data_IF_950674982108
#
_entry.id   IF_950674982108
#
_cell.length_a   1.000
_cell.length_b   1.000
_cell.length_c   1.000
_cell.angle_alpha   90.00
_cell.angle_beta   90.00
_cell.angle_gamma   90.00
#
_symmetry.space_group_name_H-M   'P 1'
#
loop_
_entity.id
_entity.type
_entity.pdbx_description
1 polymer ?
#
# COMPACT_ATOMS: atom_id res chain seq x y z
N UNK A 1 -9.31 -28.97 -11.84
CA UNK A 1 -9.14 -28.17 -10.87
C UNK A 1 -8.50 -27.25 -10.55
N UNK A 2 -9.05 -26.07 -10.39
CA UNK A 2 -8.27 -24.73 -10.37
C UNK A 2 -7.20 -24.44 -9.71
N UNK A 3 -6.29 -23.97 -10.19
CA UNK A 3 -4.76 -23.53 -9.57
C UNK A 3 -5.22 -22.50 -8.42
N UNK A 4 -4.96 -22.99 -7.14
CA UNK A 4 -5.00 -22.53 -5.82
C UNK A 4 -4.32 -21.27 -6.01
N UNK A 5 -5.18 -20.08 -6.19
CA UNK A 5 -3.95 -18.68 -6.54
C UNK A 5 -4.18 -17.88 -5.54
N UNK A 6 -3.17 -17.56 -4.54
CA UNK A 6 -3.27 -16.26 -3.04
C UNK A 6 -3.94 -15.38 -3.94
N UNK A 7 -5.16 -14.92 -3.02
CA UNK A 7 -5.75 -13.85 -2.89
C UNK A 7 -5.41 -12.44 -2.65
N UNK A 8 -5.23 -11.45 -3.47
CA UNK A 8 -4.67 -9.85 -2.72
C UNK A 8 -6.16 -9.35 -2.65
N UNK A 9 -6.32 -8.05 -1.88
CA UNK A 9 -7.13 -6.99 -1.62
C UNK A 9 -6.12 -6.11 -1.63
N UNK A 10 -6.26 -4.79 -3.14
CA UNK A 10 -5.49 -4.18 -3.02
C UNK A 10 -6.51 -2.70 -2.77
N UNK A 11 -6.46 -1.63 -2.19
CA UNK A 11 -7.08 -0.92 -1.97
C UNK A 11 -6.78 0.37 -2.41
N UNK A 12 -7.01 1.25 -2.72
CA UNK A 12 -7.13 2.28 -4.38
C UNK A 12 -5.99 1.98 -4.98
N UNK A 13 -6.15 1.10 -5.77
CA UNK A 13 -5.22 0.15 -6.81
C UNK A 13 -5.88 0.60 -8.35
N UNK A 14 -6.57 2.01 -8.08
CA UNK A 14 -7.13 2.21 -9.65
C UNK A 14 -5.85 2.99 -10.58
N UNK A 15 -4.95 3.53 -10.14
CA UNK A 15 -3.16 4.20 -10.56
C UNK A 15 -2.07 4.35 -9.58
N UNK A 16 -1.25 4.67 -9.69
CA UNK A 16 -0.13 4.81 -8.67
C UNK A 16 0.41 3.85 -8.32
N UNK A 17 0.88 4.14 -6.89
CA UNK A 17 1.49 2.58 -6.10
C UNK A 17 0.23 1.65 -6.39
N UNK A 18 -0.94 1.86 -5.84
CA UNK A 18 -1.82 0.87 -6.03
C UNK A 18 -1.94 -0.04 -6.91
N UNK A 19 -1.88 0.87 -8.18
CA UNK A 19 -1.89 -0.31 -9.28
C UNK A 19 -0.53 -1.19 -9.34
N UNK A 20 0.60 -0.61 -9.41
CA UNK A 20 1.88 -1.24 -9.47
C UNK A 20 2.03 -2.06 -9.00
N UNK A 21 1.59 -2.20 -7.34
CA UNK A 21 1.39 -3.41 -6.18
C UNK A 21 0.83 -4.47 -6.70
N UNK A 22 -0.78 -4.02 -7.44
CA UNK A 22 -1.85 -4.83 -7.85
C UNK A 22 -1.17 -5.94 -9.21
N UNK A 23 -0.26 -5.38 -9.84
CA UNK A 23 -0.01 -5.85 -11.19
C UNK A 23 1.62 -7.08 -11.21
N UNK A 24 1.97 -6.04 -10.20
CA UNK A 24 3.65 -6.89 -9.34
C UNK A 24 2.79 -8.30 -8.37
N UNK A 25 1.85 -8.14 -7.72
CA UNK A 25 1.07 -9.00 -7.57
C UNK A 25 0.11 -10.05 -8.48
N UNK A 26 -0.05 -9.20 -9.39
CA UNK A 26 -0.64 -10.19 -10.17
C UNK A 26 0.42 -11.36 -11.33
N UNK A 27 1.52 -11.09 -11.48
CA UNK A 27 3.07 -11.43 -12.00
C UNK A 27 3.21 -12.37 -11.29
N UNK A 28 2.72 -12.84 -9.96
CA UNK A 28 3.00 -13.97 -9.10
C UNK A 28 2.30 -14.84 -9.16
N UNK A 29 1.26 -14.30 -10.30
CA UNK A 29 -0.11 -15.52 -10.40
C UNK A 29 -1.28 -15.33 -8.86
N UNK A 30 -1.12 -14.13 -8.02
CA UNK A 30 -2.51 -13.97 -7.20
C UNK A 30 -3.76 -13.65 -8.51
N UNK A 31 -4.90 -13.82 -7.87
CA UNK A 31 -5.68 -13.14 -7.97
C UNK A 31 -6.27 -11.88 -7.34
N UNK A 32 -6.30 -11.06 -7.70
CA UNK A 32 -5.79 -9.30 -7.46
C UNK A 32 -7.25 -8.75 -7.51
N UNK A 33 -8.27 -8.31 -6.28
CA UNK A 33 -9.10 -7.32 -6.13
C UNK A 33 -8.37 -6.23 -6.14
N UNK A 34 -8.67 -5.19 -7.70
CA UNK A 34 -8.21 -3.98 -7.64
C UNK A 34 -9.51 -3.04 -7.50
N UNK A 35 -9.21 -2.50 -6.24
CA UNK A 35 -10.57 -1.51 -5.85
C UNK A 35 -9.85 0.20 -5.75
N UNK A 36 -11.48 0.83 -6.26
CA UNK A 36 -11.09 2.50 -6.59
C UNK A 36 -12.75 2.62 -6.72
N UNK A 37 -12.36 4.41 -6.87
CA UNK A 37 -13.74 4.82 -7.79
C UNK A 37 -13.66 4.93 -8.84
N UNK A 38 -12.60 5.01 -9.85
CA UNK A 38 -12.91 5.60 -11.06
C UNK A 38 -13.15 4.56 -12.28
N UNK A 39 -13.89 4.06 -12.71
CA UNK A 39 -14.38 2.80 -13.50
C UNK A 39 -14.31 3.41 -14.74
N UNK A 40 -14.30 4.55 -15.14
CA UNK A 40 -14.45 5.17 -16.67
C UNK A 40 -12.98 6.32 -16.65
N UNK A 41 -12.77 6.43 -18.09
CA UNK A 41 -11.72 7.33 -18.59
C UNK A 41 -12.76 9.27 -18.13
N UNK A 42 -12.11 9.83 -17.03
CA UNK A 42 -12.61 11.19 -16.95
C UNK A 42 -13.36 11.23 -15.46
N UNK A 43 -13.39 10.28 -15.07
CA UNK A 43 -13.61 10.32 -13.15
C UNK A 43 -13.16 10.92 -12.29
N UNK A 44 -12.09 11.14 -13.07
CA UNK A 44 -10.92 11.80 -12.27
C UNK A 44 -9.79 12.63 -13.27
N UNK A 45 -9.64 13.68 -12.62
CA UNK A 45 -8.27 14.02 -13.46
C UNK A 45 -6.98 13.71 -13.87
N UNK A 46 -7.07 12.31 -13.08
CA UNK A 46 -5.64 11.41 -12.99
C UNK A 46 -5.98 10.79 -14.11
N UNK A 47 -5.40 9.92 -14.81
CA UNK A 47 -5.73 8.17 -15.84
C UNK A 47 -5.45 7.38 -14.86
N UNK A 48 -6.26 6.38 -15.53
CA UNK A 48 -6.22 5.33 -14.52
C UNK A 48 -7.40 4.81 -14.13
N UNK A 49 -8.08 3.36 -14.23
CA UNK A 49 -9.26 3.47 -13.75
C UNK A 49 -8.74 1.73 -13.31
N UNK A 50 -9.84 1.09 -12.52
CA UNK A 50 -10.11 -0.47 -11.80
C UNK A 50 -9.75 -1.23 -12.82
N UNK A 51 -10.38 -1.08 -14.33
CA UNK A 51 -10.94 -2.05 -14.91
C UNK A 51 -9.22 -2.02 -15.94
N UNK A 52 -8.66 -0.80 -15.86
CA UNK A 52 -7.40 -0.95 -16.89
C UNK A 52 -5.83 -1.89 -16.25
N UNK A 53 -6.24 -1.47 -14.46
CA UNK A 53 -5.03 -2.11 -13.94
C UNK A 53 -5.49 -3.56 -13.38
N UNK A 54 -7.04 -4.01 -13.64
CA UNK A 54 -7.11 -5.51 -13.38
C UNK A 54 -6.78 -6.36 -14.77
N UNK A 55 -6.60 -5.49 -15.84
CA UNK A 55 -6.44 -5.85 -17.15
C UNK A 55 -5.06 -6.03 -16.97
N UNK A 56 -4.04 -5.01 -16.68
CA UNK A 56 -2.66 -5.55 -16.29
C UNK A 56 -2.72 -6.14 -15.72
N UNK A 57 -3.09 -6.88 -14.48
CA UNK A 57 -3.12 -7.85 -13.23
C UNK A 57 -2.97 -9.15 -14.09
N UNK A 58 -4.21 -9.32 -14.98
CA UNK A 58 -4.41 -10.88 -15.98
C UNK A 58 -3.52 -10.44 -16.83
N UNK A 59 -2.89 -9.52 -17.42
CA UNK A 59 -1.85 -9.49 -18.35
C UNK A 59 -0.49 -10.17 -17.66
N UNK A 60 -0.17 -9.61 -16.40
CA UNK A 60 0.81 -10.36 -15.66
C UNK A 60 1.18 -11.70 -15.38
N UNK A 61 -0.01 -12.38 -15.23
CA UNK A 61 0.00 -14.11 -15.32
C UNK A 61 -0.94 -14.07 -14.24
N UNK A 62 -1.72 -13.13 -13.53
CA UNK A 62 -2.63 -13.54 -12.50
C UNK A 62 -4.07 -12.93 -12.90
N UNK A 63 -4.90 -12.76 -12.11
CA UNK A 63 -6.08 -12.75 -12.29
C UNK A 63 -6.78 -11.67 -11.47
N UNK A 64 -7.21 -10.20 -11.93
CA UNK A 64 -7.62 -8.81 -12.17
C UNK A 64 -9.08 -8.59 -11.82
N UNK A 65 -9.56 -8.56 -10.86
CA UNK A 65 -10.98 -8.62 -10.39
C UNK A 65 -11.04 -6.80 -10.20
N UNK A 66 -11.74 -5.96 -11.29
CA UNK A 66 -12.23 -5.19 -10.88
C UNK A 66 -13.44 -5.02 -9.86
N UNK A 67 -13.08 -3.75 -8.62
CA UNK A 67 -13.81 -3.81 -8.06
C UNK A 67 -14.22 -2.25 -7.26
N UNK A 68 -15.26 -1.62 -8.22
CA UNK A 68 -15.56 -0.13 -7.74
C UNK A 68 -15.91 0.00 -6.11
N UNK A 69 -15.11 0.67 -5.64
CA UNK A 69 -15.36 0.35 -3.86
C UNK A 69 -14.67 2.24 -3.58
N UNK A 70 -15.40 2.89 -3.13
CA UNK A 70 -15.18 4.70 -2.19
C UNK A 70 -14.75 3.80 -0.16
N UNK A 71 -13.81 4.03 -0.29
CA UNK A 71 -13.06 3.62 1.13
C UNK A 71 -14.16 4.70 2.08
N UNK A 72 -14.13 5.50 1.76
CA UNK A 72 -14.78 6.39 2.38
C UNK A 72 -16.31 6.39 3.21
N UNK A 73 -16.69 4.95 2.49
CA UNK A 73 -18.36 4.55 2.95
C UNK A 73 -17.99 2.66 3.09
N UNK A 74 -18.25 2.83 4.83
CA UNK A 74 -17.82 1.59 5.38
C UNK A 74 -18.97 0.22 4.61
N UNK A 75 -19.95 0.91 4.47
CA UNK A 75 -21.03 -0.44 3.60
C UNK A 75 -20.16 -1.32 1.92
N UNK A 76 -19.84 -0.21 1.73
CA UNK A 76 -19.01 -0.27 0.03
C UNK A 76 -17.96 -1.24 0.51
N UNK A 77 -17.40 -1.11 1.73
CA UNK A 77 -16.48 -1.99 2.02
C UNK A 77 -16.73 -2.73 2.36
N UNK A 78 -17.62 -3.09 2.94
CA UNK A 78 -18.17 -4.38 3.88
C UNK A 78 -18.98 -5.31 2.74
N UNK A 79 -19.24 -4.55 1.58
CA UNK A 79 -19.82 -5.24 0.75
C UNK A 79 -18.76 -5.71 -0.71
N UNK A 80 -17.62 -5.20 -0.58
CA UNK A 80 -16.74 -6.04 -1.13
C UNK A 80 -15.75 -7.13 -0.51
N UNK A 81 -15.97 -7.60 0.57
CA UNK A 81 -15.66 -8.33 1.65
C UNK A 81 -16.59 -9.41 1.97
N UNK A 82 -18.08 -9.32 1.57
CA UNK A 82 -18.94 -9.74 1.70
C UNK A 82 -18.58 -10.56 0.12
N UNK A 83 -18.52 -9.67 -1.27
CA UNK A 83 -18.42 -10.78 -2.23
C UNK A 83 -17.24 -11.27 -2.25
N UNK A 84 -15.97 -11.07 -1.63
CA UNK A 84 -14.34 -11.59 -1.98
C UNK A 84 -14.99 -13.10 -1.32
N UNK A 85 -15.93 -12.90 -0.07
CA UNK A 85 -16.00 -14.38 0.83
C UNK A 85 -16.76 -15.10 0.08
N UNK A 86 -17.89 -14.65 -0.79
CA UNK A 86 -18.84 -15.61 -1.42
C UNK A 86 -17.63 -16.14 -2.85
N UNK A 87 -17.03 -15.23 -3.82
CA UNK A 87 -16.52 -16.31 -4.81
C UNK A 87 -14.83 -16.70 -4.47
N UNK A 88 -14.08 -16.30 -3.53
CA UNK A 88 -13.02 -16.79 -3.05
C UNK A 88 -13.16 -17.86 -1.63
N UNK A 89 -13.81 -17.33 -0.61
CA UNK A 89 -13.70 -17.77 0.95
C UNK A 89 -12.42 -17.87 1.56
N UNK A 90 -11.13 -16.73 0.91
CA UNK A 90 -10.47 -16.35 1.60
C UNK A 90 -9.55 -15.53 1.13
N UNK A 91 -8.93 -14.55 1.84
CA UNK A 91 -8.23 -13.21 1.44
C UNK A 91 -6.41 -13.90 2.25
N UNK A 92 -5.79 -13.97 1.59
CA UNK A 92 -4.00 -14.01 1.84
C UNK A 92 -3.37 -12.79 2.01
N UNK A 93 -3.62 -12.02 1.28
CA UNK A 93 -3.26 -10.58 1.30
C UNK A 93 -3.88 -9.13 1.42
N UNK A 94 -4.07 -8.49 2.36
CA UNK A 94 -4.19 -7.23 2.62
C UNK A 94 -3.34 -6.04 2.45
N UNK A 95 -3.68 -5.27 0.93
CA UNK A 95 -2.95 -3.96 1.56
C UNK A 95 -3.55 -2.94 0.89
N UNK A 96 -3.52 -2.20 2.19
CA UNK A 96 -4.16 -0.70 2.69
C UNK A 96 -3.19 0.60 2.03
N UNK A 97 -3.54 0.92 0.73
CA UNK A 97 -3.26 1.67 0.00
C UNK A 97 -3.98 3.07 -0.41
N UNK A 98 -5.41 2.46 -0.02
CA UNK A 98 -6.16 4.02 -0.24
C UNK A 98 -5.89 4.90 0.55
N UNK A 99 -5.34 6.38 -0.02
CA UNK A 99 -5.31 7.32 0.84
C UNK A 99 -5.84 8.58 0.01
N UNK A 100 -6.61 9.18 0.53
CA UNK A 100 -6.40 10.78 0.22
C UNK A 100 -4.85 11.65 0.12
N UNK A 101 -4.17 11.94 -0.79
CA UNK A 101 -3.75 13.33 -1.08
C UNK A 101 -4.25 14.92 -1.69
N UNK A 102 -3.95 16.00 -0.85
CA UNK A 102 -4.69 16.91 -1.39
C UNK A 102 -3.21 17.52 -2.11
N UNK A 103 -3.53 18.30 -3.02
CA UNK A 103 -2.52 19.41 -3.17
C UNK A 103 -2.22 20.16 -2.59
N UNK A 104 -3.27 20.70 -1.94
CA UNK A 104 -3.09 21.91 -0.67
C UNK A 104 -1.72 21.59 0.16
N UNK A 105 -1.50 20.29 0.43
CA UNK A 105 -0.51 19.75 1.30
C UNK A 105 0.94 20.12 0.89
N UNK A 106 0.83 20.13 -0.72
CA UNK A 106 2.59 20.09 -1.10
C UNK A 106 2.46 21.48 -1.37
N UNK A 107 1.38 22.43 -0.69
CA UNK A 107 1.50 24.25 -0.71
C UNK A 107 2.61 24.64 -0.31
N UNK A 108 3.26 23.91 0.89
CA UNK A 108 4.42 24.56 1.69
C UNK A 108 3.73 25.44 2.30
N UNK A 109 2.32 25.44 2.94
CA UNK A 109 1.79 26.53 3.58
C UNK A 109 1.79 25.91 5.09
N UNK A 110 1.31 26.57 6.07
CA UNK A 110 1.70 26.46 7.32
C UNK A 110 -0.11 25.54 7.90
N UNK A 111 0.21 24.94 8.89
CA UNK A 111 -0.83 24.15 8.98
C UNK A 111 -2.09 24.84 9.42
N UNK A 112 -2.17 25.73 10.08
CA UNK A 112 -3.03 26.71 10.60
C UNK A 112 -3.55 27.65 9.46
N UNK A 113 -3.24 27.67 7.97
CA UNK A 113 -3.52 28.23 6.95
C UNK A 113 -4.22 27.12 6.01
N UNK A 114 -3.78 25.92 6.00
CA UNK A 114 -4.62 24.81 5.09
C UNK A 114 -6.18 24.64 5.66
N UNK A 115 -6.87 24.82 4.42
CA UNK A 115 -8.08 24.35 4.19
C UNK A 115 -8.58 23.08 5.28
N UNK A 116 -9.58 22.75 5.91
CA UNK A 116 -9.68 21.92 6.88
C UNK A 116 -10.00 20.20 6.22
N UNK A 117 -9.98 20.30 5.25
CA UNK A 117 -10.28 19.14 4.14
C UNK A 117 -9.23 18.71 3.91
N UNK A 118 -7.58 19.25 4.29
CA UNK A 118 -6.83 18.26 4.49
C UNK A 118 -6.62 16.90 5.44
N UNK A 119 -7.75 17.25 6.36
CA UNK A 119 -7.92 16.20 7.29
C UNK A 119 -8.67 14.72 6.93
N UNK A 120 -9.35 14.88 5.45
CA UNK A 120 -9.82 14.13 5.07
C UNK A 120 -9.19 12.26 4.54
N UNK A 121 -7.66 12.81 4.81
CA UNK A 121 -6.64 11.66 5.29
C UNK A 121 -6.69 10.49 6.10
N UNK A 122 -7.67 11.57 7.51
CA UNK A 122 -7.61 10.23 8.49
C UNK A 122 -8.80 9.49 8.00
N UNK A 123 -10.42 9.62 7.19
CA UNK A 123 -11.01 9.61 7.04
C UNK A 123 -10.55 7.89 5.87
N UNK A 124 -9.85 8.55 4.67
CA UNK A 124 -9.42 7.56 3.64
C UNK A 124 -7.82 7.98 3.45
N UNK A 125 -7.30 6.88 4.35
CA UNK A 125 -5.98 6.46 4.63
C UNK A 125 -5.79 5.73 6.33
N UNK A 126 -6.93 6.79 7.57
CA UNK A 126 -6.61 5.74 9.03
C UNK A 126 -7.89 4.88 8.64
N UNK A 127 -8.78 5.34 9.07
CA UNK A 127 -10.29 4.92 9.18
C UNK A 127 -10.35 3.73 7.66
N UNK A 128 -10.33 4.15 7.21
CA UNK A 128 -10.54 3.35 5.49
C UNK A 128 -9.93 2.09 5.78
N UNK A 129 -8.53 1.91 6.16
CA UNK A 129 -7.46 1.07 6.61
C UNK A 129 -7.84 0.72 7.68
N UNK A 130 -8.49 0.57 8.66
CA UNK A 130 -8.96 0.17 10.15
C UNK A 130 -10.17 -0.68 10.03
N UNK A 131 -10.98 -0.36 9.10
CA UNK A 131 -12.62 -0.92 8.68
C UNK A 131 -12.40 -1.84 7.57
N UNK A 132 -11.16 -1.77 6.54
CA UNK A 132 -10.93 -2.53 5.96
C UNK A 132 -10.21 -3.90 6.26
N UNK A 133 -9.44 -3.75 7.51
CA UNK A 133 -8.92 -4.97 8.18
C UNK A 133 -9.59 -5.65 9.03
N UNK A 134 -10.82 -4.99 9.58
CA UNK A 134 -11.72 -5.57 10.55
C UNK A 134 -12.28 -6.65 9.30
N UNK A 135 -12.65 -5.85 8.24
CA UNK A 135 -13.72 -6.81 7.20
C UNK A 135 -13.03 -7.95 6.73
N UNK A 136 -11.87 -7.53 6.60
CA UNK A 136 -10.86 -8.86 5.65
C UNK A 136 -10.33 -9.80 6.64
N UNK A 137 -10.14 -9.35 8.21
CA UNK A 137 -9.43 -10.46 8.96
C UNK A 137 -10.51 -11.60 8.94
N UNK A 138 -11.55 -11.79 9.41
CA UNK A 138 -12.80 -13.21 9.65
C UNK A 138 -12.56 -14.22 7.89
N UNK A 139 -11.80 -13.28 7.23
CA UNK A 139 -11.72 -14.17 6.07
C UNK A 139 -10.17 -15.00 5.87
N UNK A 140 -9.39 -14.40 6.94
CA UNK A 140 -7.84 -14.43 7.00
C UNK A 140 -7.57 -15.82 8.23
N UNK A 141 -8.62 -15.35 9.25
CA UNK A 141 -8.08 -16.34 10.70
C UNK A 141 -8.22 -18.02 9.93
N UNK A 142 -9.09 -18.48 9.04
CA UNK A 142 -9.30 -19.96 9.21
C UNK A 142 -8.00 -20.82 9.06
N UNK A 143 -7.36 -19.66 7.96
CA UNK A 143 -5.79 -20.43 7.19
C UNK A 143 -4.97 -20.69 8.31
N UNK A 144 -5.27 -19.59 9.35
CA UNK A 144 -3.42 -19.27 9.90
C UNK A 144 -2.34 -18.63 9.48
N UNK A 145 -2.36 -18.18 8.13
CA UNK A 145 -1.69 -17.42 7.63
C UNK A 145 -1.98 -16.45 6.37
N UNK A 146 -1.35 -15.44 6.28
CA UNK A 146 -2.14 -14.59 5.68
C UNK A 146 -1.08 -12.88 6.19
N UNK A 147 -1.11 -11.95 5.11
CA UNK A 147 -0.44 -10.37 5.50
C UNK A 147 -1.45 -9.74 4.92
N UNK A 148 -1.15 -8.40 6.26
CA UNK A 148 -1.59 -7.64 6.14
C UNK A 148 -0.43 -6.38 5.86
N UNK A 149 -0.48 -5.56 5.51
CA UNK A 149 0.14 -4.17 4.44
C UNK A 149 -0.24 -3.19 4.69
N UNK A 150 0.65 -1.80 5.65
CA UNK A 150 -0.50 -0.70 5.43
C UNK A 150 1.13 -0.12 4.13
N UNK A 151 0.56 0.73 3.29
CA UNK A 151 1.50 1.49 2.75
C UNK A 151 1.70 3.28 3.68
N UNK A 152 3.13 3.23 3.52
CA UNK A 152 3.46 4.24 4.79
C UNK A 152 4.62 5.20 3.79
N UNK A 153 4.96 6.26 5.07
CA UNK A 153 6.00 7.05 3.94
C UNK A 153 7.58 7.16 5.56
N UNK A 154 8.46 7.51 5.27
CA UNK A 154 9.29 8.11 6.35
C UNK A 154 8.70 8.88 6.81
N UNK A 155 7.79 10.08 5.85
CA UNK A 155 6.64 11.05 6.62
C UNK A 155 6.02 11.03 7.97
N UNK A 156 6.47 9.73 8.30
CA UNK A 156 5.35 9.31 9.81
C UNK A 156 6.48 10.05 11.20
N UNK A 157 7.28 9.83 10.81
CA UNK A 157 8.97 9.86 11.96
C UNK A 157 9.66 11.17 11.52
N UNK A 158 9.58 12.20 10.71
CA UNK A 158 9.76 13.49 10.61
C UNK A 158 8.85 14.81 9.57
N UNK A 159 8.89 15.45 9.97
CA UNK A 159 8.10 16.84 8.97
C UNK A 159 8.46 16.16 7.76
N UNK A 160 6.98 16.07 6.92
CA UNK A 160 6.50 15.91 5.66
C UNK A 160 4.76 16.45 5.42
N UNK A 161 5.27 17.50 4.83
CA UNK A 161 3.78 18.23 4.10
C UNK A 161 2.59 18.30 5.32
N UNK A 162 3.40 18.78 6.64
CA UNK A 162 2.96 19.67 7.44
C UNK A 162 1.80 18.06 8.04
N UNK A 163 1.17 18.57 9.42
CA UNK A 163 0.90 17.57 9.92
C UNK A 163 -0.55 16.25 9.78
N UNK A 164 -0.95 16.83 8.45
CA UNK A 164 -2.36 16.42 7.86
C UNK A 164 -1.28 15.02 6.63
N UNK A 165 -0.46 14.75 7.00
CA UNK A 165 0.36 14.15 6.13
C UNK A 165 1.12 12.90 7.09
N UNK A 166 2.03 13.72 7.84
CA UNK A 166 2.58 12.80 8.55
C UNK A 166 1.77 12.39 9.82
N UNK A 167 0.73 12.92 10.21
CA UNK A 167 -0.30 12.00 11.34
C UNK A 167 -0.60 10.60 10.79
N UNK A 168 -1.49 10.75 9.74
CA UNK A 168 -1.82 9.52 8.59
C UNK A 168 -1.13 8.15 8.64
N UNK A 169 0.88 8.94 8.47
CA UNK A 169 1.26 7.65 8.13
C UNK A 169 2.00 7.11 9.45
N UNK A 170 2.14 8.03 10.70
CA UNK A 170 2.14 7.12 11.34
C UNK A 170 1.09 6.51 12.53
N UNK A 171 0.31 7.06 12.24
CA UNK A 171 -1.40 6.16 12.35
C UNK A 171 -1.45 4.80 11.91
N UNK A 172 -1.00 4.56 10.37
CA UNK A 172 -1.14 3.66 9.92
C UNK A 172 0.28 2.54 10.40
N UNK A 173 1.75 3.15 10.49
CA UNK A 173 2.43 2.57 11.02
C UNK A 173 2.29 1.91 12.69
N UNK A 174 1.57 2.19 13.81
CA UNK A 174 1.00 1.92 14.75
C UNK A 174 0.13 0.85 14.60
N UNK A 175 -0.73 1.40 13.68
CA UNK A 175 -2.24 0.00 13.90
C UNK A 175 -1.08 -1.43 12.80
N UNK A 176 -0.05 -1.26 12.15
CA UNK A 176 0.50 -2.31 11.99
C UNK A 176 0.92 -2.90 13.22
N UNK A 177 1.69 -2.35 14.12
CA UNK A 177 2.26 -2.70 15.55
C UNK A 177 1.28 -3.28 16.14
N UNK A 178 -0.51 -3.08 16.56
CA UNK A 178 -1.28 -3.24 17.17
C UNK A 178 -1.92 -4.11 17.11
N UNK A 179 -2.09 -4.68 15.30
CA UNK A 179 -3.20 -5.37 14.94
C UNK A 179 -2.35 -6.46 14.45
N UNK A 180 -0.77 -6.39 14.90
CA UNK A 180 0.20 -7.49 14.64
C UNK A 180 -0.06 -8.11 16.51
N UNK A 181 -0.08 -7.54 17.61
CA UNK A 181 -0.79 -8.38 18.87
C UNK A 181 -1.76 -9.41 18.72
N UNK A 182 -2.45 -9.08 18.19
CA UNK A 182 -4.07 -9.56 17.97
C UNK A 182 -4.08 -10.64 16.80
N UNK A 183 -3.39 -10.45 15.90
CA UNK A 183 -3.21 -11.38 14.79
C UNK A 183 -2.07 -12.90 15.00
N UNK A 184 -1.25 -12.68 15.78
CA UNK A 184 -0.22 -13.31 16.05
C UNK A 184 -0.72 -14.55 16.26
N UNK A 185 -1.51 -15.12 17.11
CA UNK A 185 -2.25 -16.10 17.45
C UNK A 185 -2.57 -16.99 16.83
N UNK A 186 -2.87 -16.09 15.32
CA UNK A 186 -3.19 -16.86 13.83
C UNK A 186 -2.40 -17.06 12.90
N UNK A 187 -1.21 -16.51 13.35
CA UNK A 187 0.26 -16.72 12.50
C UNK A 187 -0.04 -15.94 10.85
N UNK A 188 -0.64 -14.61 11.44
CA UNK A 188 -1.13 -13.48 10.18
C UNK A 188 0.24 -12.72 10.63
N UNK A 189 0.44 -11.97 9.67
CA UNK A 189 1.41 -10.98 10.38
C UNK A 189 0.71 -9.35 9.75
N UNK A 190 0.98 -8.49 10.01
CA UNK A 190 0.84 -7.09 9.80
C UNK A 190 1.97 -5.86 10.27
N UNK A 191 2.17 -5.84 8.36
CA UNK A 191 3.64 -4.54 8.07
C UNK A 191 2.96 -3.43 8.05
N UNK A 192 4.04 -2.05 8.18
CA UNK A 192 3.88 -1.22 7.67
C UNK A 192 4.83 -1.51 6.55
N UNK A 193 4.81 -0.71 5.48
CA UNK A 193 6.62 -0.38 4.12
C UNK A 193 5.98 1.06 4.15
N UNK A 194 7.64 1.81 4.37
CA UNK A 194 8.06 2.86 4.20
C UNK A 194 8.59 2.90 2.49
N UNK A 195 7.52 3.36 1.63
CA UNK A 195 7.45 3.28 0.03
C UNK A 195 9.26 4.40 -0.19
N UNK A 196 9.74 4.72 -1.02
CA UNK A 196 10.47 5.58 -1.52
C UNK A 196 9.43 6.48 -2.93
N UNK A 197 10.50 7.48 -3.55
CA UNK A 197 9.85 8.84 -4.44
C UNK A 197 8.94 7.59 -5.50
N UNK A 198 8.03 7.36 -5.81
CA UNK A 198 7.62 6.66 -6.22
C UNK A 198 7.55 7.52 -7.98
N UNK A 199 7.55 6.53 -9.02
CA UNK A 199 7.86 6.64 -10.39
C UNK A 199 6.43 6.48 -11.19
N UNK A 200 5.25 7.16 -10.78
CA UNK A 200 4.57 7.39 -10.96
C UNK A 200 3.81 8.14 -12.59
N UNK A 201 2.76 7.53 -13.14
CA UNK A 201 3.09 8.51 -14.81
C UNK A 201 3.26 10.30 -14.34
N UNK A 202 2.13 10.73 -13.32
CA UNK A 202 2.40 11.53 -12.74
C UNK A 202 3.33 12.46 -12.68
N UNK A 203 4.58 11.86 -12.28
CA UNK A 203 6.20 11.72 -11.58
C UNK A 203 7.07 12.32 -12.78
N UNK A 204 6.82 10.72 -13.87
CA UNK A 204 6.97 10.69 -15.13
C UNK A 204 7.29 11.88 -15.83
N UNK A 205 5.61 12.49 -15.97
CA UNK A 205 4.94 13.66 -16.76
C UNK A 205 6.17 14.58 -16.19
N UNK A 206 6.49 14.59 -15.06
CA UNK A 206 6.98 16.33 -14.24
C UNK A 206 8.66 16.49 -15.29
N UNK A 207 9.12 15.08 -14.89
CA UNK A 207 10.21 15.14 -15.54
C UNK A 207 10.90 15.30 -16.42
N UNK A 208 9.81 14.52 -17.76
CA UNK A 208 9.71 14.28 -19.07
C UNK A 208 9.70 16.10 -19.77
N UNK A 209 8.88 17.05 -18.72
CA UNK A 209 8.58 18.22 -18.99
C UNK A 209 9.71 19.08 -19.17
N UNK A 210 10.66 18.91 -17.64
CA UNK A 210 11.93 18.85 -17.10
C UNK A 210 12.73 18.59 -17.01
N UNK A 211 13.76 18.08 -17.75
CA UNK A 211 14.40 17.19 -17.75
C UNK A 211 16.07 17.44 -16.86
N UNK A 212 16.71 18.23 -17.49
CA UNK A 212 17.65 19.26 -16.83
C UNK A 212 17.09 19.50 -15.36
N UNK A 213 16.08 19.46 -14.88
CA UNK A 213 15.85 19.94 -13.55
C UNK A 213 15.32 18.69 -12.54
N UNK A 214 14.81 17.75 -12.77
CA UNK A 214 13.94 16.68 -12.40
C UNK A 214 14.83 15.03 -12.72
N UNK A 215 15.66 15.10 -13.99
CA UNK A 215 15.89 13.72 -13.90
C UNK A 215 17.04 12.95 -13.21
N UNK A 216 17.30 13.79 -11.90
CA UNK A 216 18.60 12.90 -10.83
C UNK A 216 17.23 12.34 -10.50
N UNK A 217 15.77 13.02 -10.49
CA UNK A 217 15.14 12.16 -9.53
C UNK A 217 14.70 10.29 -10.15
N UNK A 218 15.36 10.02 -11.17
CA UNK A 218 15.14 8.56 -11.91
C UNK A 218 16.30 7.83 -11.02
N UNK A 219 17.21 8.63 -10.49
CA UNK A 219 18.23 7.44 -9.71
C UNK A 219 17.70 7.27 -8.45
N UNK A 220 16.61 7.96 -8.16
CA UNK A 220 16.22 7.29 -6.74
C UNK A 220 15.07 6.80 -6.13
N UNK A 221 14.41 6.81 -7.32
CA UNK A 221 12.85 6.50 -7.50
C UNK A 221 12.67 5.50 -7.59
N UNK A 222 11.48 4.48 -7.25
CA UNK A 222 11.25 3.47 -7.16
C UNK A 222 9.84 3.38 -8.04
N UNK A 223 9.95 2.01 -8.73
CA UNK A 223 8.71 1.70 -9.33
C UNK A 223 7.67 1.66 -8.20
N UNK A 224 6.40 2.10 -8.79
CA UNK A 224 5.21 1.59 -8.13
C UNK A 224 5.01 0.23 -7.77
N UNK A 225 5.62 -0.55 -9.10
CA UNK A 225 5.43 -2.40 -8.80
C UNK A 225 6.48 -3.27 -7.92
N UNK A 226 7.52 -1.93 -7.14
CA UNK A 226 9.09 -2.94 -6.65
C UNK A 226 8.05 -3.33 -5.21
N UNK A 227 7.22 -2.24 -4.69
CA UNK A 227 6.38 -2.59 -3.49
C UNK A 227 5.60 -3.83 -3.68
N UNK A 228 4.96 -4.07 -4.76
CA UNK A 228 4.22 -5.15 -4.98
C UNK A 228 5.17 -7.02 -4.85
N UNK A 229 6.25 -6.36 -5.53
CA UNK A 229 7.46 -7.19 -5.92
C UNK A 229 7.99 -8.03 -3.72
N UNK A 230 8.31 -6.78 -2.94
CA UNK A 230 8.11 -7.19 -2.34
C UNK A 230 7.50 -7.40 -0.96
N UNK A 231 5.82 -7.08 -0.88
CA UNK A 231 4.77 -7.86 -0.46
C UNK A 231 4.58 -8.91 -0.61
N UNK A 232 4.85 -9.34 -1.86
CA UNK A 232 4.78 -10.76 -2.43
C UNK A 232 6.22 -11.99 -1.76
N UNK A 233 7.51 -11.68 -1.88
CA UNK A 233 8.54 -12.06 -1.17
C UNK A 233 7.92 -12.14 0.95
N UNK A 234 7.69 -10.80 0.78
CA UNK A 234 7.47 -11.21 2.52
C UNK A 234 6.11 -12.20 2.78
N UNK A 235 5.28 -12.13 2.09
CA UNK A 235 4.60 -13.33 2.15
C UNK A 235 4.55 -14.74 2.35
N UNK A 236 5.76 -14.67 0.86
CA UNK A 236 6.69 -16.42 0.94
C UNK A 236 7.82 -16.49 1.80
N UNK A 237 7.62 -15.22 2.55
CA UNK A 237 9.47 -15.26 3.94
C UNK A 237 8.65 -16.25 5.22
N UNK A 238 9.32 -17.53 4.90
CA UNK A 238 9.26 -18.86 6.58
C UNK A 238 9.45 -17.75 7.63
N UNK A 239 10.06 -16.81 7.64
CA UNK A 239 10.31 -16.05 9.08
C UNK A 239 9.46 -14.78 9.04
N UNK A 240 8.38 -14.72 8.33
CA UNK A 240 7.60 -13.09 8.02
C UNK A 240 6.53 -12.93 9.52
N UNK A 241 6.63 -13.30 10.60
CA UNK A 241 6.51 -13.09 12.11
C UNK A 241 7.40 -12.84 12.83
N UNK A 242 8.79 -12.50 12.45
CA UNK A 242 9.77 -11.56 13.21
C UNK A 242 9.70 -10.41 12.37
N UNK A 243 9.05 -10.06 11.32
CA UNK A 243 8.52 -8.84 10.77
C UNK A 243 7.31 -8.74 11.36
N UNK A 244 6.48 -9.12 11.64
CA UNK A 244 5.39 -8.35 12.23
C UNK A 244 4.98 -7.90 13.31
N UNK A 245 4.22 -6.74 12.80
CA UNK A 245 4.44 -5.84 14.26
C UNK A 245 5.67 -4.31 13.63
N UNK A 246 6.05 -4.31 12.57
CA UNK A 246 7.30 -3.75 12.18
C UNK A 246 7.02 -2.84 11.28
N UNK A 247 7.86 -1.51 11.54
CA UNK A 247 7.46 -0.60 10.07
C UNK A 247 8.98 -0.89 9.48
N UNK A 248 8.96 -1.35 8.48
CA UNK A 248 10.17 -2.02 7.17
C UNK A 248 9.94 -0.54 6.13
N UNK A 249 11.41 -0.30 5.79
CA UNK A 249 11.85 0.21 4.22
C UNK A 249 11.42 -0.95 3.06
N UNK A 250 11.27 -0.12 2.25
CA UNK A 250 10.48 -1.40 0.96
C UNK A 250 11.97 -1.61 0.39
N UNK A 251 12.90 -0.69 -0.09
CA UNK A 251 13.96 -0.95 -0.22
C UNK A 251 15.03 -1.53 0.17
N UNK A 252 15.20 -1.77 1.89
CA UNK A 252 16.11 -2.45 1.98
C UNK A 252 15.85 -3.78 2.48
N UNK A 253 14.22 -3.95 2.63
CA UNK A 253 13.74 -5.15 1.62
C UNK A 253 13.77 -5.66 0.61
N UNK A 254 13.57 -4.81 -0.52
CA UNK A 254 14.28 -5.20 -2.06
C UNK A 254 15.54 -6.11 -1.97
N UNK A 255 16.65 -5.11 -1.15
CA UNK A 255 18.23 -5.92 -1.03
C UNK A 255 18.02 -7.20 -0.49
N UNK A 256 17.47 -7.25 0.76
CA UNK A 256 16.92 -8.63 1.32
C UNK A 256 16.54 -9.79 0.63
N UNK A 257 15.67 -9.47 -0.02
CA UNK A 257 15.09 -10.60 -0.73
C UNK A 257 15.84 -10.92 -2.20
N UNK A 258 16.79 -10.25 -2.57
CA UNK A 258 17.99 -10.06 -4.16
C UNK A 258 16.69 -9.41 -5.44
N UNK A 259 15.46 -8.34 -4.67
CA UNK A 259 14.34 -7.50 -6.11
C UNK A 259 15.78 -6.85 -6.36
N UNK A 260 15.37 -6.47 -7.41
CA UNK A 260 15.78 -5.71 -8.13
C UNK A 260 15.01 -4.53 -8.91
N UNK A 261 14.71 -2.80 -8.79
CA UNK A 261 13.76 -2.60 -9.58
C UNK A 261 14.06 -2.69 -11.09
N UNK A 262 13.06 -1.82 -11.65
CA UNK A 262 13.65 -1.67 -13.42
C UNK A 262 15.03 -1.41 -13.40
N UNK A 263 15.29 -1.68 -14.78
CA UNK A 263 16.80 -1.52 -15.55
C UNK A 263 17.81 -2.22 -14.41
N UNK A 264 17.15 -3.22 -13.65
CA UNK A 264 18.02 -3.21 -12.51
C UNK A 264 18.49 -2.42 -11.17
N UNK A 265 18.15 -0.86 -11.17
CA UNK A 265 17.74 -0.01 -10.31
C UNK A 265 17.88 -0.92 -8.82
N UNK A 266 18.44 -0.28 -7.83
CA UNK A 266 18.57 -0.51 -6.33
C UNK A 266 18.36 0.44 -5.68
N UNK A 267 16.96 1.44 -5.25
CA UNK A 267 16.58 2.05 -5.15
C UNK A 267 17.01 2.52 -3.72
N UNK A 268 17.76 3.73 -3.15
CA UNK A 268 18.20 3.48 -1.55
C UNK A 268 17.18 4.01 -0.50
N UNK A 269 17.75 3.35 0.37
CA UNK A 269 17.57 3.50 1.75
C UNK A 269 17.63 4.84 2.61
N UNK A 270 16.20 5.31 3.09
CA UNK A 270 15.75 6.69 3.32
C UNK A 270 16.63 6.31 4.80
N UNK A 271 17.03 5.57 5.76
CA UNK A 271 17.81 5.00 6.72
C UNK A 271 19.44 5.78 6.12
N UNK A 272 19.75 5.40 4.88
CA UNK A 272 21.29 6.00 4.43
C UNK A 272 20.78 6.79 4.12
N UNK A 273 20.35 7.71 3.61
CA UNK A 273 20.00 8.55 2.55
C UNK A 273 20.06 10.26 3.56
N UNK A 274 18.92 9.90 4.52
CA UNK A 274 18.55 10.60 5.69
C UNK A 274 18.86 11.14 6.99
N UNK A 275 19.22 9.81 7.16
CA UNK A 275 19.21 9.02 8.97
C UNK A 275 18.51 9.10 9.87
N UNK A 276 17.12 8.67 8.78
CA UNK A 276 15.92 8.63 8.79
C UNK A 276 15.31 7.02 9.14
N UNK A 277 14.64 6.68 10.34
CA UNK A 277 14.85 5.28 10.92
C UNK A 277 13.55 5.19 11.19
N UNK A 278 12.77 3.91 11.27
CA UNK A 278 11.48 3.27 12.07
C UNK A 278 11.64 3.59 13.22
N UNK A 279 10.50 3.75 13.80
CA UNK A 279 10.15 3.77 15.46
C UNK A 279 10.48 2.47 15.52
N UNK A 280 11.07 1.93 17.33
CA UNK A 280 10.96 0.62 17.44
C UNK A 280 9.59 0.87 18.53
N UNK A 281 9.02 -0.80 18.45
CA UNK A 281 8.18 -0.36 19.36
C UNK A 281 8.40 -1.13 20.35
N UNK A 282 7.78 -0.90 21.77
CA UNK A 282 8.18 -1.07 22.97
C UNK A 282 7.58 -2.50 23.09
N UNK A 283 7.96 -3.62 24.14
CA UNK A 283 7.24 -5.23 24.03
C UNK A 283 5.29 -5.11 25.43
N UNK A 284 5.44 -3.88 25.74
CA UNK A 284 4.96 -3.56 26.76
C UNK A 284 3.33 -3.35 26.48
N UNK A 285 2.43 -4.75 26.51
CA UNK A 285 1.11 -4.91 26.38
C UNK A 285 0.24 -4.31 27.26
N UNK A 286 -0.40 -3.66 27.44
CA UNK A 286 -1.78 -3.18 28.35
C UNK A 286 -3.15 -3.91 27.47
N UNK A 287 -3.58 -5.08 28.44
CA UNK A 287 -4.53 -5.63 28.48
C UNK A 287 -5.60 -5.64 29.45
#
# INVERSE_FOLDING_TARGET
>A
MGQNRPVAVVTGASRGAGAGIAQALGSHGCTVYVTGRSENQGDSSLTGTIHQTADMVTAAGGQGIAARVDHGDDDQVKALFDRVAEEQGQVDILVNNAAIIRDEMMGRTKFWEEPLSVLDTLDVGVRSSYVATVLCAPLMLPQCHGLVVFTSSSGAVHYAFGPAYGVPKAGVDKMAADMAVDLREFNIAAVSIWMGSLLTQRVRAIIAAKPDKFGHILDTAETPELTGHVIWALFNDPDIMESSGQTLIGAELASKYGITDEDGRQPPSYRTMFDVHPHQQYPHVMR
#
